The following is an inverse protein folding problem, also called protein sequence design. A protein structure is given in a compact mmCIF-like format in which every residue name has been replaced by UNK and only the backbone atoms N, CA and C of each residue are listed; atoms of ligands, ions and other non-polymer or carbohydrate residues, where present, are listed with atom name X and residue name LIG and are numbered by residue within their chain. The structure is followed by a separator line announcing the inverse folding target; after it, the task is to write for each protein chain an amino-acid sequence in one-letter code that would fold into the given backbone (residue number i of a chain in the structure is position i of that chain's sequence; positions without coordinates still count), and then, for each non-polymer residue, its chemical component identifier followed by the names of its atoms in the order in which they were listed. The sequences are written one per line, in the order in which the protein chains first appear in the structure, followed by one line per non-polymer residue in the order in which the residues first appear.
data_IF_295248393329
#
_entry.id   IF_295248393329
#
_cell.length_a   1.000
_cell.length_b   1.000
_cell.length_c   1.000
_cell.angle_alpha   90.00
_cell.angle_beta   90.00
_cell.angle_gamma   90.00
#
_symmetry.space_group_name_H-M   'P 1'
#
loop_
_entity.id
_entity.type
_entity.pdbx_description
1 polymer ?
#
# COMPACT_ATOMS: atom_id res chain seq x y z
N UNK A 1 -9.05 -9.67 -34.11
CA UNK A 1 -8.08 -10.17 -33.08
C UNK A 1 -7.97 -9.94 -31.92
N UNK A 2 -8.33 -11.44 -31.52
CA UNK A 2 -7.63 -11.59 -30.19
C UNK A 2 -6.38 -11.14 -29.82
N UNK A 3 -5.93 -10.32 -29.47
CA UNK A 3 -4.53 -9.83 -29.11
C UNK A 3 -4.25 -10.84 -27.49
N UNK A 4 -3.56 -11.68 -27.63
CA UNK A 4 -3.46 -12.62 -26.56
C UNK A 4 -2.87 -11.80 -25.54
N UNK A 5 -3.56 -11.25 -24.53
CA UNK A 5 -2.57 -10.58 -22.90
C UNK A 5 -1.66 -11.69 -22.83
N UNK A 6 -0.02 -11.22 -23.38
CA UNK A 6 1.04 -12.30 -22.71
C UNK A 6 0.89 -11.49 -20.94
N UNK A 7 0.14 -12.69 -20.69
CA UNK A 7 -0.31 -12.60 -18.61
C UNK A 7 1.23 -13.07 -17.91
N UNK A 8 1.87 -13.33 -19.16
CA UNK A 8 3.15 -14.47 -18.49
C UNK A 8 4.88 -13.97 -18.91
N UNK A 9 4.21 -12.80 -19.85
CA UNK A 9 5.40 -11.63 -20.02
C UNK A 9 6.05 -10.98 -19.17
N UNK A 10 7.24 -11.23 -18.39
CA UNK A 10 7.71 -10.60 -16.97
C UNK A 10 8.13 -9.01 -17.43
N UNK A 11 8.52 -8.69 -18.67
CA UNK A 11 8.34 -7.11 -19.06
C UNK A 11 7.21 -6.89 -18.95
N UNK A 12 6.19 -7.26 -19.83
CA UNK A 12 4.81 -6.77 -19.55
C UNK A 12 4.49 -6.16 -18.33
N UNK A 13 4.59 -7.54 -17.70
CA UNK A 13 4.29 -7.53 -15.85
C UNK A 13 4.99 -6.18 -15.26
N UNK A 14 6.45 -6.21 -15.43
CA UNK A 14 7.28 -4.70 -14.65
C UNK A 14 6.76 -3.70 -14.92
N UNK A 15 6.20 -3.56 -16.64
CA UNK A 15 5.99 -2.33 -17.29
C UNK A 15 4.30 -1.85 -16.56
N UNK A 16 3.40 -2.94 -16.81
CA UNK A 16 2.45 -2.61 -16.02
C UNK A 16 1.92 -2.12 -15.02
N UNK A 17 2.85 -3.15 -13.88
CA UNK A 17 2.75 -2.57 -12.66
C UNK A 17 3.29 -1.10 -12.21
N UNK A 18 4.52 -0.60 -12.62
CA UNK A 18 4.80 0.72 -12.79
C UNK A 18 3.59 1.77 -13.59
N UNK A 19 2.85 1.26 -14.37
CA UNK A 19 1.72 1.94 -14.97
C UNK A 19 0.33 2.06 -13.88
N UNK A 20 0.37 1.17 -12.99
CA UNK A 20 -0.95 0.98 -12.15
C UNK A 20 -0.50 2.09 -11.09
N UNK A 21 0.62 1.80 -10.46
CA UNK A 21 0.97 2.03 -9.38
C UNK A 21 1.51 3.82 -9.61
N UNK A 22 1.88 4.19 -10.40
CA UNK A 22 2.52 5.39 -10.57
C UNK A 22 2.14 6.12 -11.91
N UNK A 23 3.24 6.89 -12.50
CA UNK A 23 3.47 7.21 -13.82
C UNK A 23 5.08 6.91 -14.60
N UNK A 24 5.43 6.45 -15.11
CA UNK A 24 6.40 6.01 -15.52
C UNK A 24 7.33 7.00 -16.45
N UNK A 25 6.80 8.46 -17.08
CA UNK A 25 7.09 9.72 -17.40
C UNK A 25 8.34 9.71 -16.55
N UNK A 26 8.26 9.64 -15.60
CA UNK A 26 9.28 10.07 -14.31
C UNK A 26 8.43 11.65 -13.35
N UNK A 27 6.94 11.32 -13.80
CA UNK A 27 6.34 12.60 -13.45
C UNK A 27 5.98 12.43 -11.96
N UNK A 28 5.64 13.59 -11.13
CA UNK A 28 5.40 13.00 -9.75
C UNK A 28 4.28 12.84 -9.88
N UNK A 29 3.93 11.54 -8.71
CA UNK A 29 2.41 11.23 -8.27
C UNK A 29 1.94 11.35 -7.19
N UNK A 30 0.60 11.50 -6.86
CA UNK A 30 0.03 11.12 -5.15
C UNK A 30 -0.73 10.31 -5.04
N UNK A 31 -0.54 9.16 -4.39
CA UNK A 31 -1.57 8.33 -4.30
C UNK A 31 -1.84 8.33 -2.68
N UNK A 32 -3.35 8.73 -2.36
CA UNK A 32 -4.13 9.01 -1.64
C UNK A 32 -4.83 7.65 -1.22
N UNK A 33 -4.23 6.94 0.07
CA UNK A 33 -4.54 5.93 0.48
C UNK A 33 -5.87 6.03 1.64
N UNK A 34 -7.27 6.22 1.64
CA UNK A 34 -8.07 5.95 2.68
C UNK A 34 -8.62 4.21 2.87
N UNK A 35 -8.22 4.19 4.24
CA UNK A 35 -8.71 2.81 4.45
C UNK A 35 -9.04 2.41 6.24
N UNK A 36 -9.38 1.15 6.42
CA UNK A 36 -10.07 0.35 7.65
C UNK A 36 -9.41 -0.30 8.21
N UNK A 37 -9.16 -0.49 9.13
CA UNK A 37 -8.24 -1.90 9.70
C UNK A 37 -9.35 -2.07 11.04
N UNK A 38 -9.26 -3.69 10.88
CA UNK A 38 -9.58 -4.58 11.66
C UNK A 38 -8.79 -5.19 12.65
N UNK A 39 -9.22 -5.72 14.02
CA UNK A 39 -8.74 -6.72 14.52
C UNK A 39 -9.18 -7.94 14.40
N UNK A 40 -8.87 -9.06 14.10
CA UNK A 40 -9.00 -10.51 14.02
C UNK A 40 -8.41 -11.50 14.90
N UNK A 41 -8.86 -11.82 15.91
CA UNK A 41 -9.00 -12.85 16.95
C UNK A 41 -9.57 -13.85 16.75
N UNK A 42 -8.65 -15.43 16.91
CA UNK A 42 -9.24 -16.81 16.63
C UNK A 42 -9.99 -16.74 17.59
N UNK A 43 -10.66 -18.11 17.26
CA UNK A 43 -11.34 -19.01 18.50
C UNK A 43 -12.47 -18.28 19.19
N UNK A 44 -12.70 -16.35 19.01
CA UNK A 44 -13.87 -15.82 19.54
C UNK A 44 -15.01 -16.97 18.91
N UNK A 45 -15.79 -17.51 19.73
CA UNK A 45 -17.47 -17.87 19.14
C UNK A 45 -17.93 -16.42 18.48
N UNK A 46 -18.26 -16.24 17.15
CA UNK A 46 -18.78 -14.98 16.12
C UNK A 46 -20.17 -15.10 16.69
N UNK A 47 -20.61 -14.00 17.82
CA UNK A 47 -21.66 -13.31 17.84
C UNK A 47 -21.69 -12.16 16.45
N UNK A 48 -22.40 -12.02 15.98
CA UNK A 48 -22.59 -11.07 14.33
C UNK A 48 -22.03 -9.61 14.96
N UNK A 49 -20.87 -9.35 14.43
CA UNK A 49 -19.85 -8.04 14.94
C UNK A 49 -18.57 -8.44 15.35
N UNK A 50 -18.66 -9.65 16.17
CA UNK A 50 -16.89 -10.17 16.79
C UNK A 50 -16.20 -10.61 16.07
N UNK A 51 -16.50 -11.15 14.90
CA UNK A 51 -15.08 -11.68 13.64
C UNK A 51 -14.99 -10.47 13.25
N UNK A 52 -13.39 -9.60 13.52
CA UNK A 52 -12.98 -8.25 12.63
C UNK A 52 -13.93 -7.16 13.56
N UNK A 53 -13.39 -7.01 14.81
CA UNK A 53 -13.72 -5.38 15.32
C UNK A 53 -12.73 -4.19 14.47
N UNK A 54 -13.89 -3.77 13.99
CA UNK A 54 -13.32 -2.35 13.33
C UNK A 54 -12.06 -1.55 14.91
N UNK A 55 -11.38 -1.35 14.44
CA UNK A 55 -10.19 -0.64 15.26
C UNK A 55 -10.20 0.56 15.20
N UNK A 56 -9.75 1.29 14.04
CA UNK A 56 -9.83 2.51 13.57
C UNK A 56 -9.57 2.75 12.06
N UNK A 57 -9.75 3.91 11.36
CA UNK A 57 -9.77 4.35 10.17
C UNK A 57 -7.95 4.40 9.67
N UNK A 58 -7.69 4.78 8.67
CA UNK A 58 -6.48 5.26 8.45
C UNK A 58 -6.59 5.94 7.02
N UNK A 59 -5.72 7.07 6.91
CA UNK A 59 -5.89 8.12 5.78
C UNK A 59 -4.01 8.45 5.15
N UNK A 60 -3.70 7.87 4.00
CA UNK A 60 -2.25 8.24 3.53
C UNK A 60 -1.95 8.60 2.44
N UNK A 61 -0.62 9.28 2.19
CA UNK A 61 -0.34 9.62 0.80
C UNK A 61 0.89 9.15 0.97
N UNK A 62 0.99 8.26 -0.50
CA UNK A 62 2.59 8.49 -1.15
C UNK A 62 2.49 9.68 -2.46
N UNK A 63 3.81 10.10 -1.76
CA UNK A 63 4.84 11.07 -3.06
C UNK A 63 5.21 10.26 -4.02
N UNK A 64 5.76 9.72 -5.11
CA UNK A 64 6.45 9.34 -5.54
C UNK A 64 6.89 9.48 -6.88
N UNK A 65 8.24 9.28 -7.57
CA UNK A 65 8.54 9.33 -9.14
C UNK A 65 8.51 7.57 -9.38
N UNK A 66 8.12 7.48 -10.68
CA UNK A 66 8.53 6.30 -11.44
C UNK A 66 9.19 6.56 -12.68
N UNK A 67 10.15 5.18 -13.16
CA UNK A 67 10.70 5.56 -14.14
C UNK A 67 11.17 4.26 -14.73
N UNK A 68 11.46 3.83 -16.09
CA UNK A 68 11.93 2.52 -16.61
C UNK A 68 13.40 2.69 -16.29
N UNK A 69 14.42 1.76 -16.06
CA UNK A 69 15.86 1.97 -16.17
C UNK A 69 16.07 1.16 -17.45
N UNK A 70 17.64 1.58 -18.28
CA UNK A 70 17.77 0.27 -19.34
C UNK A 70 17.73 -0.72 -19.63
N UNK A 71 18.27 -1.19 -18.37
CA UNK A 71 17.96 -3.25 -18.07
C UNK A 71 16.03 -3.54 -18.27
N UNK A 72 15.42 -2.56 -18.02
CA UNK A 72 13.77 -2.98 -18.18
C UNK A 72 13.02 -3.14 -16.80
N UNK A 73 13.86 -2.74 -15.72
CA UNK A 73 13.86 -2.57 -14.02
C UNK A 73 12.88 -1.16 -14.52
N UNK A 74 11.75 -1.21 -13.53
CA UNK A 74 11.49 -0.19 -12.92
C UNK A 74 11.57 0.71 -11.61
N UNK A 75 12.37 1.57 -11.36
CA UNK A 75 12.88 2.27 -10.20
C UNK A 75 11.46 3.26 -9.42
N UNK A 76 11.54 2.96 -8.20
CA UNK A 76 10.56 3.87 -7.58
C UNK A 76 11.18 4.81 -6.46
N UNK A 77 11.22 6.28 -6.48
CA UNK A 77 11.36 7.09 -5.77
C UNK A 77 10.15 7.69 -4.57
N UNK A 78 10.37 7.16 -3.62
CA UNK A 78 8.81 7.53 -2.97
C UNK A 78 9.29 7.99 -1.19
N UNK A 79 8.32 9.14 -0.64
CA UNK A 79 7.64 8.49 0.62
C UNK A 79 6.19 8.79 1.06
N UNK A 80 6.27 8.15 2.21
CA UNK A 80 5.20 8.02 2.46
C UNK A 80 4.48 8.78 4.00
N UNK A 81 3.27 8.69 3.55
CA UNK A 81 2.85 9.26 5.54
C UNK A 81 1.41 8.51 5.69
N UNK A 82 1.50 8.38 6.83
CA UNK A 82 -0.03 7.35 6.98
C UNK A 82 -0.75 8.03 8.36
N UNK A 83 -1.51 8.58 8.82
CA UNK A 83 -2.30 8.93 9.81
C UNK A 83 -3.51 8.05 10.16
N UNK A 84 -4.11 7.99 11.80
CA UNK A 84 -5.07 6.94 11.93
C UNK A 84 -6.18 7.62 12.55
N UNK A 85 -7.10 7.34 12.18
CA UNK A 85 -8.51 7.88 12.23
C UNK A 85 -9.55 7.45 13.51
N UNK A 86 -9.89 7.86 14.09
CA UNK A 86 -11.25 6.99 15.06
C UNK A 86 -12.05 6.49 14.24
N UNK A 87 -12.49 5.45 14.89
CA UNK A 87 -13.12 4.28 13.81
C UNK A 87 -14.94 4.51 13.10
N UNK A 88 -15.44 5.48 14.48
CA UNK A 88 -16.86 6.21 14.47
C UNK A 88 -16.84 7.36 13.74
N UNK A 89 -16.07 8.32 14.23
CA UNK A 89 -15.72 9.56 14.01
C UNK A 89 -15.15 10.34 12.65
N UNK A 90 -14.23 9.47 12.16
CA UNK A 90 -12.82 9.88 11.34
C UNK A 90 -11.97 10.87 11.52
N UNK A 91 -12.32 11.60 13.37
CA UNK A 91 -11.33 12.34 13.54
C UNK A 91 -9.94 12.01 13.41
N UNK A 92 -8.79 12.43 13.72
CA UNK A 92 -7.43 12.19 13.76
C UNK A 92 -7.05 11.64 15.08
N UNK A 93 -6.67 10.39 15.15
CA UNK A 93 -6.31 9.92 16.68
C UNK A 93 -4.45 10.52 17.15
N UNK A 94 -4.88 10.87 18.45
CA UNK A 94 -3.63 11.10 19.46
C UNK A 94 -3.27 9.78 20.20
N UNK A 95 -4.18 9.09 20.61
CA UNK A 95 -4.54 8.16 21.35
C UNK A 95 -5.47 7.69 21.21
N UNK A 96 -5.21 6.34 21.32
CA UNK A 96 -6.17 5.25 20.58
C UNK A 96 -6.46 3.78 21.81
N UNK A 97 -7.66 3.60 22.77
CA UNK A 97 -7.77 2.94 23.67
C UNK A 97 -7.78 1.55 23.13
N UNK A 98 -7.09 0.64 22.93
CA UNK A 98 -7.32 -0.66 22.67
C UNK A 98 -7.93 -1.81 23.45
N UNK A 99 -8.98 -2.28 22.64
CA UNK A 99 -10.28 -2.88 23.07
C UNK A 99 -10.05 -4.27 23.48
N UNK A 100 -8.36 -4.55 22.99
CA UNK A 100 -7.96 -6.17 23.87
C UNK A 100 -7.00 -6.12 25.08
N UNK A 101 -6.72 -4.62 24.98
CA UNK A 101 -5.64 -4.52 26.39
C UNK A 101 -6.16 -3.83 26.95
N UNK A 102 -7.32 -3.12 26.86
CA UNK A 102 -7.88 -2.17 28.16
C UNK A 102 -7.16 -0.71 28.07
N UNK A 103 -5.93 -0.93 27.31
CA UNK A 103 -4.81 0.49 27.60
C UNK A 103 -5.17 1.79 26.82
N UNK A 104 -4.61 2.95 27.14
CA UNK A 104 -4.82 4.29 26.16
C UNK A 104 -3.36 4.08 25.74
N UNK A 105 -2.92 4.06 24.20
CA UNK A 105 -1.67 4.40 23.82
C UNK A 105 -1.73 5.53 22.66
N UNK A 106 -0.48 6.03 23.01
CA UNK A 106 0.11 7.19 22.13
C UNK A 106 0.08 6.64 20.72
N UNK A 107 -1.00 7.21 19.54
CA UNK A 107 -0.91 6.47 17.98
C UNK A 107 0.63 7.74 17.10
N UNK A 108 1.14 6.51 16.61
CA UNK A 108 2.40 7.15 16.33
C UNK A 108 2.19 7.66 15.20
N UNK A 109 3.33 8.94 14.81
CA UNK A 109 3.10 9.46 13.34
C UNK A 109 4.30 8.52 12.64
N UNK A 110 2.96 7.80 10.94
CA UNK A 110 3.43 7.04 10.39
C UNK A 110 4.44 7.91 9.13
N UNK A 111 5.75 7.70 8.97
CA UNK A 111 6.33 8.40 7.96
C UNK A 111 7.19 6.75 7.52
N UNK A 112 6.92 6.93 5.75
CA UNK A 112 7.84 5.80 4.90
C UNK A 112 8.42 6.84 4.05
N UNK A 113 10.14 6.35 4.37
CA UNK A 113 10.94 7.14 3.61
C UNK A 113 11.99 8.14 4.13
N UNK A 114 12.33 8.73 3.11
CA UNK A 114 12.64 8.30 1.69
C UNK A 114 13.00 7.24 1.57
N UNK A 115 12.64 6.32 0.52
CA UNK A 115 13.07 5.11 0.02
C UNK A 115 13.43 5.80 -1.66
N UNK A 116 14.07 4.16 -2.37
CA UNK A 116 14.47 4.18 -3.55
C UNK A 116 14.45 2.50 -3.54
N UNK A 117 13.33 2.02 -4.42
CA UNK A 117 13.09 0.53 -4.76
C UNK A 117 13.15 -0.02 -6.29
N UNK A 118 13.61 -1.08 -6.48
CA UNK A 118 13.53 -1.56 -8.15
C UNK A 118 12.74 -2.38 -7.88
N UNK A 119 11.64 -2.69 -8.55
CA UNK A 119 10.64 -3.78 -9.01
C UNK A 119 11.80 -4.33 -10.75
N UNK A 120 12.19 -5.61 -10.24
CA UNK A 120 13.11 -6.44 -11.51
C UNK A 120 12.07 -7.34 -11.56
N UNK A 121 12.60 -8.08 -12.73
CA UNK A 121 11.85 -9.80 -12.98
C UNK A 121 11.76 -10.32 -12.23
N UNK A 122 13.13 -10.41 -11.19
CA UNK A 122 13.36 -11.60 -9.89
C UNK A 122 12.61 -11.17 -8.81
N UNK A 123 11.95 -9.94 -9.11
CA UNK A 123 11.09 -9.44 -7.66
C UNK A 123 11.57 -8.00 -7.25
N UNK A 124 11.13 -7.48 -6.32
CA UNK A 124 11.31 -6.07 -5.54
C UNK A 124 12.91 -6.04 -5.00
N UNK A 125 13.55 -5.38 -5.26
CA UNK A 125 14.45 -4.89 -4.12
C UNK A 125 14.72 -3.95 -3.55
N UNK A 126 14.22 -4.09 -2.19
CA UNK A 126 14.13 -2.29 -1.60
C UNK A 126 15.09 -2.17 -0.59
N UNK A 127 15.23 -0.97 -0.36
CA UNK A 127 16.24 -0.25 -0.06
C UNK A 127 16.82 -0.78 1.44
N UNK A 128 17.92 -1.30 1.18
CA UNK A 128 18.34 -1.14 2.71
C UNK A 128 18.47 -0.40 3.80
N UNK A 129 18.68 1.14 3.43
CA UNK A 129 18.47 2.12 4.54
C UNK A 129 16.96 2.06 5.00
N UNK A 130 16.19 1.36 4.41
CA UNK A 130 15.03 1.37 5.99
C UNK A 130 15.30 0.47 7.14
N UNK A 131 16.40 -0.70 6.99
CA UNK A 131 16.49 -1.13 8.48
C UNK A 131 15.71 -2.48 7.73
N UNK A 132 14.48 -2.48 6.80
CA UNK A 132 13.82 -3.20 6.48
C UNK A 132 14.63 -4.74 5.55
N UNK A 133 14.26 -5.87 6.38
CA UNK A 133 14.53 -7.29 5.07
C UNK A 133 12.96 -7.14 5.23
N UNK A 134 12.86 -7.35 3.93
CA UNK A 134 11.69 -8.16 3.41
C UNK A 134 12.11 -9.46 2.53
N UNK A 135 11.43 -10.27 3.04
CA UNK A 135 11.75 -11.60 2.33
C UNK A 135 10.64 -11.70 1.54
N UNK A 136 9.97 -10.97 0.22
CA UNK A 136 9.47 -12.08 -0.58
C UNK A 136 9.30 -13.57 -0.66
N UNK A 137 8.01 -14.10 0.09
CA UNK A 137 8.17 -15.79 -0.78
C UNK A 137 7.23 -15.92 -1.74
N UNK A 138 7.10 -14.88 -2.69
CA UNK A 138 6.37 -15.72 -4.51
C UNK A 138 7.25 -14.46 -5.06
N UNK A 139 7.59 -15.56 -6.08
CA UNK A 139 9.14 -14.33 -6.86
C UNK A 139 8.67 -15.28 -7.86
N UNK A 140 8.59 -14.66 -9.37
CA UNK A 140 9.06 -13.29 -9.88
C UNK A 140 7.37 -13.19 -9.88
N UNK A 141 7.01 -11.52 -9.80
CA UNK A 141 6.29 -10.83 -10.18
C UNK A 141 4.90 -11.47 -10.45
N UNK A 142 3.61 -12.09 -10.21
CA UNK A 142 2.52 -12.44 -10.94
C UNK A 142 1.74 -11.52 -10.91
N UNK A 143 1.01 -11.42 -11.88
CA UNK A 143 -0.43 -10.90 -12.04
C UNK A 143 -1.28 -11.68 -12.91
N UNK A 144 -2.21 -11.85 -12.37
CA UNK A 144 -4.02 -12.58 -12.42
C UNK A 144 -4.67 -11.22 -13.41
N UNK A 145 -5.06 -11.97 -14.40
CA UNK A 145 -5.96 -10.92 -15.28
C UNK A 145 -7.31 -11.10 -15.35
N UNK A 146 -8.26 -10.73 -15.35
CA UNK A 146 -9.64 -11.22 -16.15
C UNK A 146 -10.42 -10.05 -16.53
N UNK A 147 -10.87 -10.31 -17.75
CA UNK A 147 -11.46 -9.75 -18.74
C UNK A 147 -12.73 -9.73 -18.75
N UNK A 148 -13.69 -8.46 -18.53
CA UNK A 148 -14.95 -9.05 -18.48
C UNK A 148 -15.25 -7.55 -19.54
N UNK A 149 -15.99 -7.53 -20.78
CA UNK A 149 -16.60 -6.11 -21.51
C UNK A 149 -15.09 -5.25 -22.05
N UNK A 150 -15.06 -4.39 -21.56
CA UNK A 150 -14.26 -3.48 -21.40
C UNK A 150 -13.48 -3.30 -20.10
N UNK A 151 -13.80 -3.77 -18.84
CA UNK A 151 -13.17 -3.58 -17.83
C UNK A 151 -12.75 -4.60 -17.73
N UNK A 152 -10.72 -4.72 -17.14
CA UNK A 152 -10.05 -5.47 -16.78
C UNK A 152 -9.59 -5.63 -15.49
N UNK A 153 -10.21 -6.50 -14.41
CA UNK A 153 -9.73 -6.78 -12.93
C UNK A 153 -7.73 -7.46 -13.28
N UNK A 154 -6.81 -7.05 -12.63
CA UNK A 154 -5.80 -7.40 -12.11
C UNK A 154 -5.37 -7.58 -10.90
N UNK A 155 -5.36 -8.90 -10.51
CA UNK A 155 -4.87 -8.82 -9.11
C UNK A 155 -3.07 -9.50 -8.69
N UNK A 156 -2.47 -8.97 -8.23
CA UNK A 156 -1.46 -9.97 -7.19
C UNK A 156 -1.61 -10.12 -5.82
N UNK A 157 -0.68 -10.77 -5.42
CA UNK A 157 -0.91 -11.07 -3.98
C UNK A 157 0.89 -11.70 -3.48
N UNK A 158 1.31 -10.73 -2.33
CA UNK A 158 2.61 -11.11 -1.96
C UNK A 158 2.40 -11.94 -0.39
N UNK A 159 3.35 -12.77 -0.13
CA UNK A 159 3.67 -13.12 1.09
C UNK A 159 4.90 -12.30 1.48
N UNK A 160 4.77 -11.85 2.56
CA UNK A 160 6.08 -11.06 3.36
C UNK A 160 6.67 -11.36 4.44
N UNK A 161 7.69 -11.39 4.68
CA UNK A 161 8.31 -11.64 6.36
C UNK A 161 9.09 -9.91 6.07
N UNK A 162 8.65 -9.43 7.01
CA UNK A 162 9.16 -7.45 7.33
C UNK A 162 10.17 -7.83 8.53
N UNK A 163 11.19 -7.77 8.22
CA UNK A 163 12.07 -7.35 10.18
C UNK A 163 12.71 -5.64 10.38
N UNK A 164 12.04 -5.29 11.07
CA UNK A 164 12.72 -4.16 11.11
C UNK A 164 13.74 -4.34 12.77
N UNK A 165 14.76 -3.66 12.64
CA UNK A 165 16.03 -3.57 13.74
C UNK A 165 15.55 -3.32 14.71
N UNK A 166 15.73 -4.44 16.05
CA UNK A 166 14.95 -4.01 17.20
C UNK A 166 13.58 -4.73 17.50
N UNK A 167 12.99 -5.17 16.33
CA UNK A 167 11.62 -5.63 16.14
C UNK A 167 11.51 -7.15 16.11
N UNK A 168 10.53 -7.42 16.41
CA UNK A 168 9.90 -8.83 16.48
C UNK A 168 9.64 -9.05 14.69
N UNK A 169 10.06 -10.06 14.14
CA UNK A 169 9.92 -10.19 12.79
C UNK A 169 8.13 -10.12 12.77
N UNK A 170 7.64 -9.61 11.52
CA UNK A 170 6.34 -9.47 11.03
C UNK A 170 5.84 -10.48 9.60
N UNK A 171 4.93 -11.30 9.56
CA UNK A 171 4.24 -11.51 8.48
C UNK A 171 3.43 -10.77 8.16
N UNK A 172 3.13 -10.97 7.03
CA UNK A 172 2.40 -9.96 6.13
C UNK A 172 1.87 -11.09 4.56
N UNK A 173 0.73 -11.41 4.17
CA UNK A 173 0.12 -11.37 3.42
C UNK A 173 -1.05 -10.45 2.49
N UNK A 174 -0.55 -10.17 1.36
CA UNK A 174 -1.27 -8.87 1.02
C UNK A 174 -1.79 -9.35 -0.63
N UNK A 175 -3.08 -8.56 -0.81
CA UNK A 175 -3.04 -8.84 -2.01
C UNK A 175 -3.62 -7.04 -2.77
N UNK A 176 -2.81 -6.99 -3.67
CA UNK A 176 -3.34 -5.43 -4.65
C UNK A 176 -4.89 -6.34 -5.97
N UNK A 177 -5.24 -5.22 -5.84
CA UNK A 177 -6.45 -5.42 -7.37
C UNK A 177 -6.83 -4.07 -7.43
N UNK A 178 -6.43 -4.28 -9.15
CA UNK A 178 -6.72 -3.01 -10.25
C UNK A 178 -7.79 -3.23 -10.78
N UNK A 179 -8.68 -1.85 -11.32
CA UNK A 179 -9.96 -2.38 -11.77
C UNK A 179 -9.31 -1.27 -13.43
N UNK A 180 -9.25 -1.24 -14.28
CA UNK A 180 -9.19 -0.02 -15.72
C UNK A 180 -9.62 -0.61 -16.47
N UNK A 181 -10.15 0.24 -17.81
CA UNK A 181 -10.26 -0.04 -19.02
C UNK A 181 -9.23 -0.79 -19.84
N UNK A 182 -9.72 -1.79 -20.44
CA UNK A 182 -9.30 -2.58 -21.85
C UNK A 182 -7.87 -1.71 -22.52
N UNK A 183 -8.77 -0.63 -22.99
CA UNK A 183 -7.95 0.16 -23.96
C UNK A 183 -6.65 1.16 -23.19
N UNK A 184 -6.87 1.72 -21.67
CA UNK A 184 -6.20 2.20 -21.37
C UNK A 184 -4.85 0.83 -20.94
N UNK A 185 -5.18 -0.34 -20.80
CA UNK A 185 -3.84 -1.33 -20.49
C UNK A 185 -3.35 -1.75 -21.89
N UNK A 186 -4.26 -1.13 -22.79
CA UNK A 186 -3.38 -1.53 -24.31
C UNK A 186 -3.13 -0.83 -25.14
N UNK A 187 -3.15 0.30 -24.31
CA UNK A 187 -2.01 1.46 -24.75
C UNK A 187 -1.04 1.52 -24.31
N UNK A 188 0.19 1.34 -25.70
CA UNK A 188 1.49 0.91 -25.24
C UNK A 188 2.24 2.45 -24.80
N UNK A 189 1.74 3.49 -25.22
CA UNK A 189 2.00 4.67 -25.28
C UNK A 189 1.85 5.34 -23.87
N UNK A 190 1.06 5.02 -23.09
CA UNK A 190 0.78 5.52 -22.03
C UNK A 190 1.51 5.25 -21.29
N UNK A 191 1.89 6.24 -20.08
CA UNK A 191 3.01 6.07 -18.81
C UNK A 191 2.09 6.05 -17.96
N UNK A 192 1.20 5.93 -17.38
CA UNK A 192 0.35 5.88 -16.53
C UNK A 192 -1.53 4.63 -17.05
N UNK A 193 -1.95 4.23 -16.14
CA UNK A 193 -3.57 3.77 -16.15
C UNK A 193 -3.91 3.91 -15.03
N UNK A 194 -5.17 4.54 -15.60
CA UNK A 194 -5.94 5.36 -14.65
C UNK A 194 -6.76 3.83 -14.06
N UNK A 195 -6.82 4.02 -12.77
CA UNK A 195 -7.56 2.71 -12.46
C UNK A 195 -8.05 2.71 -11.12
N UNK A 196 -9.30 1.88 -10.22
CA UNK A 196 -9.18 2.17 -8.99
C UNK A 196 -8.09 1.15 -8.23
N UNK A 197 -7.93 1.26 -7.33
CA UNK A 197 -6.62 0.28 -6.73
C UNK A 197 -7.14 0.35 -5.16
N UNK A 198 -7.33 -1.58 -4.83
CA UNK A 198 -7.45 -1.82 -3.02
C UNK A 198 -6.70 -2.86 -3.24
N UNK A 199 -5.87 -2.52 -1.69
CA UNK A 199 -4.98 -3.36 -1.43
C UNK A 199 -5.70 -3.88 0.05
N UNK A 200 -5.68 -5.11 0.16
CA UNK A 200 -6.10 -5.86 1.28
C UNK A 200 -4.76 -6.66 1.82
N UNK A 201 -4.76 -6.34 3.08
CA UNK A 201 -3.73 -7.05 3.75
C UNK A 201 -3.96 -7.82 5.25
N UNK A 202 -3.38 -9.02 5.21
CA UNK A 202 -3.67 -9.53 6.45
C UNK A 202 -2.14 -9.62 7.33
N UNK A 203 -2.28 -9.00 8.10
CA UNK A 203 -0.53 -9.04 8.82
C UNK A 203 -0.52 -9.56 10.23
N UNK A 204 0.87 -9.28 11.28
CA UNK A 204 0.54 -9.65 12.53
C UNK A 204 0.35 -8.22 13.11
N UNK A 205 0.00 -8.02 14.53
CA UNK A 205 -0.32 -7.03 15.04
C UNK A 205 1.29 -6.05 15.46
N UNK A 206 0.55 -4.68 14.67
CA UNK A 206 1.47 -3.60 15.04
C UNK A 206 2.00 -3.27 16.13
N UNK A 207 3.80 -3.14 16.01
CA UNK A 207 3.82 -3.27 17.27
C UNK A 207 3.49 -2.34 18.44
N UNK A 208 2.96 -1.05 18.59
CA UNK A 208 2.36 0.01 18.45
C UNK A 208 1.26 -0.25 18.94
N UNK A 209 0.71 -1.18 18.86
CA UNK A 209 -0.22 -1.81 19.38
C UNK A 209 -0.42 -2.59 21.05
N UNK A 210 0.82 -2.34 21.15
CA UNK A 210 1.32 -3.55 22.67
C UNK A 210 0.71 -4.46 22.73
N UNK A 211 -0.06 -5.23 21.97
CA UNK A 211 -0.58 -6.73 21.82
C UNK A 211 -0.17 -7.79 22.39
N UNK A 212 1.19 -7.44 23.08
CA UNK A 212 2.53 -8.72 23.09
C UNK A 212 2.14 -10.22 22.47
N UNK A 213 1.57 -11.11 23.53
CA UNK A 213 1.22 -12.47 23.09
C UNK A 213 0.19 -13.14 22.37
N UNK A 214 -0.69 -11.71 22.43
CA UNK A 214 -2.73 -11.58 22.36
C UNK A 214 -2.38 -12.44 20.62
N UNK A 215 -3.01 -13.31 21.08
CA UNK A 215 -3.43 -14.32 19.64
C UNK A 215 -4.21 -13.28 18.85
N UNK A 216 -4.07 -13.50 17.53
CA UNK A 216 -4.39 -12.68 16.39
C UNK A 216 -3.87 -12.08 15.27
N UNK A 217 -4.79 -11.06 14.44
CA UNK A 217 -4.01 -10.56 13.57
C UNK A 217 -4.41 -9.15 12.98
N UNK A 218 -4.23 -8.33 11.96
CA UNK A 218 -4.79 -7.14 11.50
C UNK A 218 -5.48 -7.86 10.40
N UNK A 219 -6.38 -6.73 9.56
CA UNK A 219 -7.23 -7.16 8.52
C UNK A 219 -6.68 -5.92 8.06
N UNK A 220 -6.07 -5.21 6.89
CA UNK A 220 -6.17 -4.07 6.50
C UNK A 220 -7.06 -4.01 5.30
N UNK A 221 -7.99 -2.73 4.54
CA UNK A 221 -8.53 -2.90 3.26
C UNK A 221 -8.16 -1.48 3.47
N UNK A 222 -7.33 -0.78 2.32
CA UNK A 222 -7.06 0.25 1.54
C UNK A 222 -7.96 0.31 0.52
N UNK A 223 -8.25 1.35 0.04
CA UNK A 223 -8.47 1.98 -1.21
C UNK A 223 -7.67 2.92 -1.68
N UNK A 224 -7.32 3.23 -3.03
CA UNK A 224 -6.14 4.14 -3.19
C UNK A 224 -7.02 4.84 -5.01
N UNK A 225 -6.35 6.06 -4.85
CA UNK A 225 -6.04 6.49 -6.04
C UNK A 225 -5.02 7.49 -6.37
N UNK A 226 -4.10 7.00 -7.82
CA UNK A 226 -3.28 7.73 -7.86
C UNK A 226 -3.59 9.30 -8.87
N UNK A 227 -3.06 10.35 -8.25
CA UNK A 227 -3.15 11.94 -8.38
C UNK A 227 -2.08 12.02 -9.36
N UNK A 228 -1.72 13.40 -10.40
CA UNK A 228 -0.81 14.11 -10.55
C UNK A 228 -0.58 15.50 -10.00
N UNK A 229 -1.37 15.96 -9.06
CA UNK A 229 -1.33 17.35 -8.33
C UNK A 229 -1.46 17.08 -6.93
N UNK A 230 -0.55 18.04 -6.29
CA UNK A 230 -0.71 17.73 -4.75
C UNK A 230 -2.11 18.03 -4.24
N UNK A 231 -2.76 18.86 -4.93
CA UNK A 231 -3.92 20.26 -4.36
C UNK A 231 -5.07 19.12 -4.20
N UNK A 232 -4.84 17.80 -5.57
CA UNK A 232 -6.31 16.89 -5.51
C UNK A 232 -6.31 16.02 -4.24
N UNK A 233 -5.13 16.32 -3.26
CA UNK A 233 -5.37 15.00 -2.31
C UNK A 233 -6.50 16.23 -1.29
N UNK A 234 -7.14 15.12 -0.41
CA UNK A 234 -8.25 16.16 0.77
C UNK A 234 -7.40 17.02 1.69
N UNK A 235 -7.72 18.16 1.64
CA UNK A 235 -7.59 19.78 2.26
C UNK A 235 -7.10 18.94 3.76
N UNK A 236 -8.22 18.08 4.56
CA UNK A 236 -8.37 18.16 5.96
C UNK A 236 -6.51 17.03 5.88
N UNK A 237 -6.29 16.07 5.45
CA UNK A 237 -4.99 15.31 5.03
C UNK A 237 -3.97 16.40 5.22
N UNK A 238 -3.93 17.22 3.83
CA UNK A 238 -2.91 17.80 3.83
C UNK A 238 -2.76 18.62 4.92
N UNK A 239 -3.97 19.31 6.24
CA UNK A 239 -3.59 19.78 7.09
C UNK A 239 -3.02 19.23 8.33
N UNK A 240 -3.53 18.17 8.43
CA UNK A 240 -3.00 16.76 9.27
C UNK A 240 -1.48 16.56 8.99
N UNK A 241 -0.74 16.40 7.92
CA UNK A 241 0.17 15.64 7.48
C UNK A 241 1.43 17.77 7.56
N UNK A 242 0.95 18.73 7.56
CA UNK A 242 1.23 19.31 8.07
C UNK A 242 1.74 19.66 9.40
N UNK A 243 0.88 19.86 10.06
CA UNK A 243 0.56 19.43 11.68
C UNK A 243 1.56 18.40 12.34
N UNK A 244 1.37 16.89 12.09
CA UNK A 244 2.58 16.05 12.27
C UNK A 244 3.99 15.80 11.56
N UNK A 245 4.39 16.38 10.60
CA UNK A 245 5.60 16.40 9.40
C UNK A 245 5.36 17.55 8.89
N UNK A 246 5.73 19.11 9.55
CA UNK A 246 5.88 20.12 9.00
C UNK A 246 6.48 20.18 7.69
N UNK A 247 6.04 20.59 6.44
CA UNK A 247 7.38 20.62 5.69
C UNK A 247 7.47 19.78 4.52
N UNK A 248 7.34 18.33 5.43
CA UNK A 248 7.87 16.94 4.70
C UNK A 248 7.10 16.90 3.46
N UNK A 249 6.00 16.92 3.30
CA UNK A 249 5.28 16.70 1.51
C UNK A 249 5.96 17.37 0.34
N UNK A 250 6.53 18.31 1.17
CA UNK A 250 6.90 19.86 -0.29
C UNK A 250 8.62 19.44 -0.25
N UNK A 251 9.35 18.42 0.52
CA UNK A 251 10.61 17.83 0.39
C UNK A 251 10.90 17.07 -1.20
N UNK A 252 11.84 17.52 -1.59
CA UNK A 252 12.31 16.53 -3.04
C UNK A 252 12.03 14.54 -2.37
N UNK A 253 12.11 14.26 -4.02
CA UNK A 253 12.40 12.55 -3.43
C UNK A 253 13.76 12.50 -3.32
N UNK A 254 14.56 11.33 -3.15
CA UNK A 254 15.92 10.99 -2.69
C UNK A 254 16.25 10.96 -4.37
#
# INVERSE_FOLDING_TARGET
NERTLSANDPAFTLRTLGRLQGDLSGRITYTYNPGFVFGVVPGRALAPGEFGQLLYQVEGCTKRVSRVLDDGSVEERSRSWMVYCDADTGEYLQEFHNPYTDETIVVPAVRGGPSVSRLTLNGPILPASLGLESTLLDTPPRLHWRVLGERVWISRYAASRISVANSKPRNELSMDAWVCHLSDLLDEQATHIPSTYTWTSHADWQSWLQMQDHPGSLLWRVESVVMHEKEQLPSRLLAQLERVAPGQINLPLP
#
